data_IF_307595632711
#
_entry.id   IF_307595632711
#
_cell.length_a   1.000
_cell.length_b   1.000
_cell.length_c   1.000
_cell.angle_alpha   90.00
_cell.angle_beta   90.00
_cell.angle_gamma   90.00
#
_symmetry.space_group_name_H-M   'P 1'
#
loop_
_entity.id
_entity.type
_entity.pdbx_description
1 polymer ?
#
# COMPACT_ATOMS: atom_id res chain seq x y z
N UNK A 1 -21.35 -16.99 5.44
CA UNK A 1 -20.38 -15.55 5.54
C UNK A 1 -21.19 -14.86 5.82
N UNK A 2 -21.09 -14.46 7.32
CA UNK A 2 -21.92 -12.70 7.52
C UNK A 2 -22.09 -12.05 6.53
N UNK A 3 -23.08 -10.98 5.99
CA UNK A 3 -23.48 -9.89 4.85
C UNK A 3 -22.74 -8.92 5.87
N UNK A 4 -22.04 -8.83 6.83
CA UNK A 4 -21.58 -7.72 7.22
C UNK A 4 -19.73 -7.90 7.10
N UNK A 5 -19.72 -9.07 7.20
CA UNK A 5 -17.91 -9.34 6.92
C UNK A 5 -17.44 -8.99 5.63
N UNK A 6 -18.53 -9.63 4.38
CA UNK A 6 -18.68 -9.35 2.76
C UNK A 6 -18.69 -8.14 2.70
N UNK A 7 -19.05 -7.03 3.08
CA UNK A 7 -19.18 -5.69 3.01
C UNK A 7 -17.78 -4.46 3.38
N UNK A 8 -17.67 -5.20 4.73
CA UNK A 8 -16.25 -4.47 5.33
C UNK A 8 -15.04 -4.92 4.33
N UNK A 9 -14.74 -6.32 3.62
CA UNK A 9 -13.89 -6.87 2.92
C UNK A 9 -13.80 -6.55 1.18
N UNK A 10 -15.43 -5.97 0.82
CA UNK A 10 -15.19 -5.64 -0.56
C UNK A 10 -14.68 -4.16 -0.50
N UNK A 11 -15.39 -3.01 0.27
CA UNK A 11 -14.76 -2.01 0.75
C UNK A 11 -13.22 -1.94 0.93
N UNK A 12 -12.87 -2.94 1.35
CA UNK A 12 -10.89 -2.31 2.01
C UNK A 12 -10.41 -2.80 0.10
N UNK A 13 -11.27 -3.78 -0.48
CA UNK A 13 -10.72 -4.47 -1.65
C UNK A 13 -10.73 -3.36 -2.90
N UNK A 14 -12.13 -2.65 -2.98
CA UNK A 14 -12.27 -1.78 -3.94
C UNK A 14 -11.15 -0.36 -3.33
N UNK A 15 -10.89 0.10 -2.58
CA UNK A 15 -9.84 1.00 -1.99
C UNK A 15 -8.53 0.63 -2.41
N UNK A 16 -8.31 -0.45 -1.81
CA UNK A 16 -6.93 -1.11 -2.47
C UNK A 16 -6.48 -1.00 -3.93
N UNK A 17 -7.74 -1.42 -4.58
CA UNK A 17 -7.38 -1.64 -6.17
C UNK A 17 -7.39 0.11 -6.63
N UNK A 18 -8.58 1.58 -6.10
CA UNK A 18 -8.01 1.99 -7.01
C UNK A 18 -6.79 2.66 -6.25
N UNK A 19 -6.26 2.75 -5.06
CA UNK A 19 -5.02 2.88 -4.62
C UNK A 19 -3.82 2.65 -5.64
N UNK A 20 -4.36 1.11 -6.33
CA UNK A 20 -2.89 0.57 -7.54
C UNK A 20 -3.42 1.50 -8.56
N UNK A 21 -4.37 1.79 -9.10
CA UNK A 21 -4.52 2.50 -10.26
C UNK A 21 -4.30 3.80 -10.10
N UNK A 22 -4.43 4.64 -8.80
CA UNK A 22 -3.38 6.15 -8.93
C UNK A 22 -2.34 5.91 -8.78
N UNK A 23 -1.46 4.61 -8.08
CA UNK A 23 -0.16 4.35 -8.05
C UNK A 23 0.40 4.07 -9.50
N UNK A 24 -0.36 3.43 -10.17
CA UNK A 24 -0.07 3.45 -12.08
C UNK A 24 0.55 4.86 -12.93
N UNK A 25 -1.22 5.31 -12.57
CA UNK A 25 -0.98 6.76 -13.22
C UNK A 25 0.08 7.79 -12.38
N UNK A 26 0.71 7.61 -11.32
CA UNK A 26 1.77 8.43 -10.89
C UNK A 26 3.07 7.90 -11.72
N UNK A 27 3.21 6.81 -11.86
CA UNK A 27 3.98 6.10 -12.42
C UNK A 27 4.51 6.58 -13.43
N UNK A 28 3.13 6.38 -14.50
CA UNK A 28 3.29 6.43 -15.59
C UNK A 28 3.51 8.15 -16.24
N UNK A 29 2.95 9.14 -15.16
CA UNK A 29 3.19 10.19 -15.77
C UNK A 29 4.83 10.68 -14.94
N UNK A 30 4.99 10.25 -14.02
CA UNK A 30 6.52 10.54 -14.09
C UNK A 30 7.65 9.88 -15.33
N UNK A 31 7.55 8.63 -15.84
CA UNK A 31 7.44 8.34 -16.98
C UNK A 31 7.28 9.06 -18.24
N UNK A 32 6.32 9.75 -18.05
CA UNK A 32 5.65 10.64 -19.54
C UNK A 32 6.74 12.11 -19.67
N UNK A 33 6.39 12.66 -18.19
CA UNK A 33 7.54 13.75 -18.06
C UNK A 33 8.89 14.22 -17.76
N UNK A 34 9.11 13.05 -16.77
CA UNK A 34 10.73 12.87 -16.63
C UNK A 34 11.63 11.54 -17.25
N UNK A 35 11.09 10.96 -17.87
CA UNK A 35 12.05 10.03 -18.70
C UNK A 35 12.64 9.04 -17.51
N UNK A 36 13.56 8.27 -18.27
CA UNK A 36 14.28 7.40 -18.04
C UNK A 36 15.88 8.63 -17.19
N UNK A 37 16.23 8.69 -16.35
CA UNK A 37 17.10 9.63 -16.09
C UNK A 37 17.82 8.95 -14.22
N UNK A 38 18.74 9.80 -13.75
CA UNK A 38 19.37 9.19 -12.82
C UNK A 38 18.87 9.74 -11.23
N UNK A 39 17.69 10.95 -11.87
CA UNK A 39 17.23 11.87 -10.64
C UNK A 39 15.71 11.03 -10.70
N UNK A 40 14.97 10.38 -11.57
CA UNK A 40 13.70 9.38 -11.64
C UNK A 40 14.26 8.26 -10.91
N UNK A 41 14.96 6.98 -11.18
CA UNK A 41 15.64 6.28 -10.61
C UNK A 41 15.91 6.66 -8.90
N UNK A 42 16.23 7.40 -8.56
CA UNK A 42 16.85 7.82 -7.13
C UNK A 42 15.27 8.11 -6.65
N UNK A 43 14.72 8.86 -7.16
CA UNK A 43 13.27 9.40 -6.46
C UNK A 43 12.66 7.36 -6.53
N UNK A 44 12.30 6.77 -7.36
CA UNK A 44 11.50 5.29 -7.40
C UNK A 44 12.38 4.89 -6.26
N UNK A 45 13.90 4.47 -6.04
CA UNK A 45 14.37 3.66 -5.26
C UNK A 45 14.06 4.35 -3.49
N UNK A 46 14.11 5.66 -3.12
CA UNK A 46 14.02 6.08 -2.57
C UNK A 46 12.41 6.11 -2.02
N UNK A 47 11.61 6.38 -2.79
CA UNK A 47 9.96 6.05 -2.49
C UNK A 47 9.64 4.62 -2.36
N UNK A 48 10.34 3.91 -2.02
CA UNK A 48 10.55 2.23 -1.90
C UNK A 48 10.77 1.69 -0.53
N UNK A 49 11.56 2.93 0.13
CA UNK A 49 12.02 2.73 1.59
C UNK A 49 10.80 2.88 2.77
N UNK A 50 10.07 3.47 2.36
CA UNK A 50 9.41 4.15 3.68
C UNK A 50 7.76 3.06 3.17
N UNK A 51 7.51 2.54 1.72
CA UNK A 51 6.76 1.77 1.32
C UNK A 51 7.00 0.31 2.10
N UNK A 52 8.47 0.03 1.95
CA UNK A 52 8.95 -1.18 2.76
C UNK A 52 8.79 -1.29 4.10
N UNK A 53 8.33 -0.32 4.92
CA UNK A 53 8.25 -0.33 5.72
C UNK A 53 6.43 -0.02 6.02
N UNK A 54 5.82 0.53 5.47
CA UNK A 54 4.24 0.48 5.31
C UNK A 54 3.77 -0.94 5.09
N UNK A 55 4.49 -1.75 4.46
CA UNK A 55 3.85 -2.93 3.94
C UNK A 55 4.29 -4.13 5.17
N UNK A 56 5.36 -3.89 5.90
CA UNK A 56 5.93 -4.32 7.28
C UNK A 56 4.64 -4.14 8.19
N UNK A 57 4.46 -3.04 8.51
CA UNK A 57 3.67 -2.32 9.97
C UNK A 57 2.09 -2.25 9.48
N UNK A 58 1.91 -1.74 8.46
CA UNK A 58 0.61 -1.32 8.23
C UNK A 58 -0.65 -2.48 7.26
N UNK A 59 0.56 -3.19 6.16
CA UNK A 59 -0.52 -4.37 5.77
C UNK A 59 -1.01 -5.24 6.38
N UNK A 60 -0.70 -5.74 7.95
CA UNK A 60 -1.44 -7.32 8.63
C UNK A 60 -0.05 -7.39 9.33
N UNK A 61 1.41 -7.68 8.95
CA UNK A 61 2.04 -8.47 9.61
C UNK A 61 2.06 -8.30 10.86
N UNK A 62 2.40 -6.86 11.68
CA UNK A 62 2.61 -6.57 12.48
C UNK A 62 0.82 -6.57 13.12
N UNK A 63 -0.12 -6.18 12.90
CA UNK A 63 -1.38 -6.82 13.32
C UNK A 63 -1.81 -7.90 13.94
N UNK A 64 -1.11 -8.92 13.08
CA UNK A 64 -1.47 -10.11 13.24
C UNK A 64 -0.51 -10.64 14.93
N UNK A 65 0.30 -9.96 15.20
CA UNK A 65 1.51 -10.79 15.74
C UNK A 65 0.94 -9.48 17.17
N UNK A 66 0.54 -8.18 17.04
CA UNK A 66 0.32 -7.41 17.89
C UNK A 66 -1.20 -7.58 18.78
N UNK A 67 -2.65 -7.34 17.76
CA UNK A 67 -3.54 -7.34 18.33
C UNK A 67 -3.70 -8.65 19.24
N UNK A 68 -3.87 -9.59 18.62
CA UNK A 68 -3.86 -10.20 20.11
C UNK A 68 -3.35 -10.05 21.79
N UNK A 69 -1.99 -9.64 21.92
CA UNK A 69 -1.07 -9.39 22.81
C UNK A 69 -1.77 -8.07 23.18
N UNK A 70 -2.22 -7.13 22.73
CA UNK A 70 -3.34 -5.79 23.27
C UNK A 70 -4.54 -6.42 23.66
N UNK A 71 -5.22 -6.89 23.19
CA UNK A 71 -6.39 -7.55 23.49
C UNK A 71 -6.56 -8.49 24.93
N UNK A 72 -5.43 -9.11 25.19
CA UNK A 72 -5.26 -9.79 26.03
C UNK A 72 -4.82 -8.84 27.29
N UNK A 73 -4.56 -7.99 27.41
CA UNK A 73 -3.71 -6.60 28.30
C UNK A 73 -5.02 -5.78 28.66
#
# INVERSE_FOLDING_TARGET
>A
MTKSFVKSSSIVTVMTFLSRILGLARDFIIARYFGANDLSDAFLVAFRIPNFFRRLFAEGAFSQAFIPILADA
#
